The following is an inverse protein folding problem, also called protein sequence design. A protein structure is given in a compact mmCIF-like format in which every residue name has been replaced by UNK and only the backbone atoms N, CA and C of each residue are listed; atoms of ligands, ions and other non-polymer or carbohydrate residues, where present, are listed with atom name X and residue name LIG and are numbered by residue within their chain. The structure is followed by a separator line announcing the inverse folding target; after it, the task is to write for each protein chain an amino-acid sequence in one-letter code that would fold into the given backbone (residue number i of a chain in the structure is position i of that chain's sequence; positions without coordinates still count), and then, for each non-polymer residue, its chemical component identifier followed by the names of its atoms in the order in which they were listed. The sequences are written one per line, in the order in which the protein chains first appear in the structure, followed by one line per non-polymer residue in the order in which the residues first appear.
data_IF_688887794725
#
_entry.id   IF_688887794725
#
_cell.length_a   1.000
_cell.length_b   1.000
_cell.length_c   1.000
_cell.angle_alpha   90.00
_cell.angle_beta   90.00
_cell.angle_gamma   90.00
#
_symmetry.space_group_name_H-M   'P 1'
#
loop_
_entity.id
_entity.type
_entity.pdbx_description
1 polymer ?
#
# COMPACT_ATOMS: atom_id res chain seq x y z
N UNK A 1 -9.36 53.52 -23.46
CA UNK A 1 -9.33 51.92 -23.65
C UNK A 1 -8.98 51.08 -22.51
N UNK A 2 -8.35 51.90 -21.24
CA UNK A 2 -8.32 50.77 -20.47
C UNK A 2 -9.00 50.13 -19.64
N UNK A 3 -10.59 50.70 -19.71
CA UNK A 3 -11.76 49.40 -19.34
C UNK A 3 -12.44 48.23 -20.09
N UNK A 4 -11.65 48.94 -21.59
CA UNK A 4 -12.21 47.21 -22.37
C UNK A 4 -10.89 46.10 -22.32
N UNK A 5 -9.68 46.42 -21.71
CA UNK A 5 -8.76 45.64 -21.41
C UNK A 5 -8.96 45.26 -19.89
N UNK A 6 -9.48 45.99 -19.16
CA UNK A 6 -10.00 45.10 -17.97
C UNK A 6 -11.30 44.22 -18.07
N UNK A 7 -12.56 44.91 -18.90
CA UNK A 7 -13.15 44.01 -19.22
C UNK A 7 -13.00 42.67 -19.82
N UNK A 8 -11.86 42.60 -20.97
CA UNK A 8 -11.35 41.54 -21.88
C UNK A 8 -10.20 40.29 -20.44
N UNK A 9 -9.48 40.99 -19.60
CA UNK A 9 -8.79 40.20 -18.12
C UNK A 9 -9.98 39.60 -17.75
N UNK A 10 -11.21 40.16 -17.17
CA UNK A 10 -12.21 39.62 -16.39
C UNK A 10 -12.82 38.53 -17.11
N UNK A 11 -12.93 38.81 -18.16
CA UNK A 11 -13.33 37.68 -19.51
C UNK A 11 -12.74 36.14 -19.33
N UNK A 12 -11.49 36.46 -19.40
CA UNK A 12 -10.18 35.37 -19.65
C UNK A 12 -9.99 34.75 -18.46
N UNK A 13 -10.48 35.51 -16.99
CA UNK A 13 -10.01 34.69 -15.75
C UNK A 13 -11.49 33.79 -15.47
N UNK A 14 -12.68 34.16 -16.12
CA UNK A 14 -13.82 32.99 -15.79
C UNK A 14 -13.75 31.96 -16.67
N UNK A 15 -12.80 31.80 -17.63
CA UNK A 15 -12.59 30.95 -18.68
C UNK A 15 -11.79 30.10 -17.94
N UNK A 16 -10.63 30.18 -17.44
CA UNK A 16 -10.07 29.11 -16.19
C UNK A 16 -10.62 28.62 -15.28
N UNK A 17 -11.20 28.90 -14.94
CA UNK A 17 -12.38 28.31 -13.98
C UNK A 17 -13.70 27.55 -14.47
N UNK A 18 -14.06 27.19 -15.11
CA UNK A 18 -15.14 26.48 -15.83
C UNK A 18 -14.24 25.36 -16.49
N UNK A 19 -12.72 25.09 -16.18
CA UNK A 19 -11.98 23.62 -16.97
C UNK A 19 -11.88 22.55 -15.74
N UNK A 20 -12.11 22.28 -14.82
CA UNK A 20 -11.86 21.23 -14.68
C UNK A 20 -13.25 20.23 -13.78
N UNK A 21 -14.37 19.99 -14.41
CA UNK A 21 -15.20 18.76 -13.82
C UNK A 21 -14.66 17.83 -14.75
N UNK A 22 -13.72 17.80 -13.85
CA UNK A 22 -13.02 15.96 -14.39
C UNK A 22 -14.49 15.42 -13.48
N UNK A 23 -15.27 14.90 -14.36
CA UNK A 23 -15.99 13.76 -14.74
C UNK A 23 -16.25 12.62 -13.80
N UNK A 24 -16.61 12.68 -12.07
CA UNK A 24 -16.38 11.65 -11.34
C UNK A 24 -17.00 10.51 -11.76
N UNK A 25 -16.74 9.93 -12.59
CA UNK A 25 -16.97 8.53 -12.87
C UNK A 25 -18.02 7.80 -11.79
N UNK A 26 -19.03 7.54 -11.83
CA UNK A 26 -20.57 7.72 -11.10
C UNK A 26 -20.40 5.78 -11.00
N UNK A 27 -19.27 6.00 -9.74
CA UNK A 27 -18.93 4.51 -9.36
C UNK A 27 -20.14 4.09 -9.21
N UNK A 28 -19.98 2.61 -9.83
CA UNK A 28 -21.12 2.07 -10.26
C UNK A 28 -21.41 0.71 -8.48
N UNK A 29 -22.66 1.01 -7.49
CA UNK A 29 -23.30 0.53 -6.17
C UNK A 29 -23.65 -0.66 -6.60
N UNK A 30 -23.13 -2.39 -6.30
CA UNK A 30 -23.10 -3.50 -6.65
C UNK A 30 -24.46 -3.96 -5.03
N UNK A 31 -23.86 -3.16 -4.22
CA UNK A 31 -24.60 -4.08 -2.56
C UNK A 31 -24.25 -2.84 -1.79
N UNK A 32 -25.09 -2.44 -0.74
CA UNK A 32 -25.33 -1.85 0.51
C UNK A 32 -25.57 -2.74 1.61
N UNK A 33 -24.61 -2.71 2.52
CA UNK A 33 -24.62 -3.04 4.29
C UNK A 33 -24.06 -1.93 5.08
N UNK A 34 -25.87 -2.03 5.58
CA UNK A 34 -25.78 -0.82 6.44
C UNK A 34 -25.02 0.37 5.58
N UNK A 35 -23.96 0.97 6.27
CA UNK A 35 -23.53 2.11 6.07
C UNK A 35 -22.33 1.83 4.80
N UNK A 36 -22.00 0.61 4.51
CA UNK A 36 -20.75 0.48 3.61
C UNK A 36 -21.52 0.19 2.18
N UNK A 37 -20.90 0.44 1.25
CA UNK A 37 -21.30 0.47 0.11
C UNK A 37 -20.17 -0.53 -1.15
N UNK A 38 -20.64 -1.76 -1.60
CA UNK A 38 -19.70 -2.44 -2.39
C UNK A 38 -19.74 -1.94 -3.63
N UNK A 39 -18.59 -1.22 -4.33
CA UNK A 39 -19.07 -0.86 -5.72
C UNK A 39 -17.99 -2.26 -6.99
N UNK A 40 -18.80 -1.62 -7.86
CA UNK A 40 -18.66 -2.44 -9.06
C UNK A 40 -16.66 -2.66 -9.23
N UNK A 41 -16.05 -2.17 -9.01
CA UNK A 41 -14.31 -2.04 -8.66
C UNK A 41 -13.87 -2.87 -7.96
N UNK A 42 -14.69 -2.76 -6.49
CA UNK A 42 -13.80 -3.44 -5.41
C UNK A 42 -14.56 -5.00 -5.70
N UNK A 43 -15.85 -5.61 -6.04
CA UNK A 43 -16.08 -6.78 -7.00
C UNK A 43 -15.23 -7.49 -7.50
N UNK A 44 -14.86 -6.43 -9.03
CA UNK A 44 -13.62 -6.52 -9.29
C UNK A 44 -12.69 -7.63 -9.04
N UNK A 45 -11.94 -6.18 -7.98
CA UNK A 45 -10.39 -6.57 -7.07
C UNK A 45 -10.97 -7.82 -6.40
N UNK A 46 -11.62 -7.84 -5.66
CA UNK A 46 -11.63 -9.21 -4.87
C UNK A 46 -11.29 -10.56 -5.68
N UNK A 47 -12.92 -10.13 -7.09
CA UNK A 47 -12.98 -11.57 -7.81
C UNK A 47 -11.63 -11.89 -8.60
N UNK A 48 -10.48 -11.24 -8.33
CA UNK A 48 -9.31 -11.52 -9.17
C UNK A 48 -8.31 -12.20 -8.32
N UNK A 49 -8.43 -12.26 -6.82
CA UNK A 49 -7.97 -12.55 -5.54
C UNK A 49 -8.07 -13.99 -5.42
N UNK A 50 -9.44 -14.57 -5.97
CA UNK A 50 -9.99 -16.13 -6.45
C UNK A 50 -8.61 -16.77 -7.00
N UNK A 51 -8.23 -18.12 -6.55
CA UNK A 51 -7.43 -18.82 -7.16
C UNK A 51 -8.16 -19.29 -8.75
N UNK A 52 -7.29 -19.80 -10.11
CA UNK A 52 -8.21 -19.34 -11.02
C UNK A 52 -9.42 -20.94 -10.85
N UNK A 53 -8.23 -21.65 -10.86
CA UNK A 53 -9.70 -23.00 -9.83
C UNK A 53 -11.29 -22.71 -10.00
N UNK A 54 -11.32 -21.66 -8.84
CA UNK A 54 -12.42 -21.42 -8.01
C UNK A 54 -13.33 -20.25 -9.28
N UNK A 55 -12.26 -19.43 -10.08
CA UNK A 55 -12.85 -18.15 -10.73
C UNK A 55 -13.83 -19.28 -11.77
N UNK A 56 -13.54 -20.28 -12.27
CA UNK A 56 -14.25 -21.03 -13.38
C UNK A 56 -15.50 -21.33 -12.87
N UNK A 57 -15.69 -21.91 -11.95
CA UNK A 57 -16.79 -22.23 -11.19
C UNK A 57 -17.91 -22.05 -10.56
N UNK A 58 -17.63 -20.52 -9.91
CA UNK A 58 -18.56 -19.86 -8.81
C UNK A 58 -18.70 -19.15 -10.14
N UNK A 59 -20.06 -18.80 -9.75
CA UNK A 59 -20.77 -17.98 -10.60
C UNK A 59 -20.43 -16.50 -10.00
N UNK A 60 -21.13 -14.94 -10.49
CA UNK A 60 -20.86 -14.06 -10.02
C UNK A 60 -21.75 -13.82 -8.34
N UNK A 61 -22.91 -14.18 -8.59
CA UNK A 61 -23.93 -14.21 -7.50
C UNK A 61 -23.34 -14.82 -6.17
N UNK A 62 -22.24 -15.96 -6.36
CA UNK A 62 -21.70 -17.14 -5.66
C UNK A 62 -20.61 -15.92 -4.79
N UNK A 63 -19.53 -15.23 -5.76
CA UNK A 63 -18.89 -14.33 -5.22
C UNK A 63 -19.54 -13.24 -4.12
N UNK A 64 -20.39 -12.83 -5.09
CA UNK A 64 -21.10 -11.78 -4.26
C UNK A 64 -22.06 -11.55 -2.93
N UNK A 65 -21.95 -12.83 -2.87
CA UNK A 65 -22.38 -13.38 -1.39
C UNK A 65 -21.24 -13.63 -0.30
N UNK A 66 -20.40 -14.58 -1.10
CA UNK A 66 -19.23 -14.49 -0.09
C UNK A 66 -18.53 -13.53 0.19
N UNK A 67 -18.36 -12.19 -0.22
CA UNK A 67 -18.21 -10.68 -0.20
C UNK A 67 -18.82 -10.10 0.61
N UNK A 68 -20.69 -10.24 0.82
CA UNK A 68 -21.61 -10.14 1.66
C UNK A 68 -21.26 -10.87 3.48
N UNK A 69 -20.91 -11.98 3.40
CA UNK A 69 -20.62 -12.30 4.38
C UNK A 69 -19.47 -11.99 5.04
N UNK A 70 -17.88 -12.98 4.30
CA UNK A 70 -16.99 -11.66 4.72
C UNK A 70 -16.83 -10.51 5.48
N UNK A 71 -17.70 -9.17 4.66
CA UNK A 71 -18.28 -8.05 5.25
C UNK A 71 -18.89 -8.08 6.51
N UNK A 72 -19.99 -8.72 6.26
CA UNK A 72 -20.75 -8.71 7.69
C UNK A 72 -20.10 -9.34 9.24
N UNK A 73 -18.74 -10.16 8.96
CA UNK A 73 -18.16 -10.63 9.86
C UNK A 73 -17.41 -9.19 10.09
N UNK A 74 -16.76 -8.63 8.88
CA UNK A 74 -15.57 -7.57 9.25
C UNK A 74 -16.34 -6.31 10.55
N UNK A 75 -17.68 -6.04 9.76
CA UNK A 75 -18.60 -5.44 10.56
C UNK A 75 -18.43 -5.88 12.15
N UNK A 76 -18.86 -6.37 12.26
CA UNK A 76 -19.30 -7.40 13.50
C UNK A 76 -17.78 -7.37 14.08
N UNK A 77 -16.77 -7.82 13.80
CA UNK A 77 -15.34 -7.56 14.56
C UNK A 77 -15.36 -6.49 15.41
N UNK A 78 -15.24 -5.06 13.98
CA UNK A 78 -15.12 -3.92 14.46
C UNK A 78 -15.96 -3.34 15.70
N UNK A 79 -17.49 -3.99 15.52
CA UNK A 79 -18.27 -3.79 16.53
C UNK A 79 -18.15 -4.13 18.08
N UNK A 80 -17.69 -5.20 17.93
CA UNK A 80 -16.75 -6.25 19.26
C UNK A 80 -14.99 -5.24 19.39
N UNK A 81 -14.75 -4.36 18.50
CA UNK A 81 -13.19 -3.60 18.97
C UNK A 81 -12.15 -4.49 18.97
N UNK A 82 -12.65 -5.42 17.66
CA UNK A 82 -11.23 -6.44 17.77
C UNK A 82 -10.30 -5.75 17.16
N UNK A 83 -10.88 -4.74 16.27
CA UNK A 83 -9.82 -3.90 15.60
C UNK A 83 -9.08 -2.83 16.30
N UNK A 84 -9.33 -2.85 17.06
CA UNK A 84 -8.81 -1.47 18.33
C UNK A 84 -7.72 -2.53 19.44
N UNK A 85 -8.00 -3.89 19.52
CA UNK A 85 -7.19 -4.98 20.52
C UNK A 85 -5.47 -4.18 20.65
N UNK A 86 -5.03 -4.36 21.63
CA UNK A 86 -3.51 -3.92 21.64
C UNK A 86 -2.41 -5.41 20.85
N UNK A 87 -3.19 -6.70 21.18
CA UNK A 87 -2.56 -7.40 20.81
C UNK A 87 -2.55 -7.45 19.33
N UNK A 88 -4.10 -7.70 18.76
CA UNK A 88 -4.26 -7.32 17.00
C UNK A 88 -3.05 -5.88 16.72
N UNK A 89 -3.27 -5.04 17.25
CA UNK A 89 -2.72 -3.80 16.19
C UNK A 89 -1.21 -3.94 16.47
N UNK A 90 -0.87 -4.60 17.14
CA UNK A 90 0.56 -5.06 17.50
C UNK A 90 1.35 -5.92 16.03
N UNK A 91 0.13 -6.69 16.34
CA UNK A 91 0.14 -7.77 14.83
C UNK A 91 0.74 -6.90 13.48
N UNK A 92 -0.06 -5.77 13.49
CA UNK A 92 -0.97 -5.47 12.27
C UNK A 92 0.54 -4.53 12.23
N UNK A 93 1.11 -4.12 13.09
CA UNK A 93 2.66 -3.17 12.94
C UNK A 93 3.67 -3.61 12.58
N UNK A 94 3.65 -5.26 13.18
CA UNK A 94 4.68 -5.87 12.89
C UNK A 94 4.55 -7.13 11.50
N UNK A 95 3.43 -6.80 11.11
CA UNK A 95 2.97 -7.49 9.38
C UNK A 95 3.36 -5.96 8.58
N UNK A 96 3.54 -5.12 8.93
CA UNK A 96 3.64 -3.83 7.99
C UNK A 96 4.86 -3.97 8.02
N UNK A 97 5.93 -3.86 8.82
CA UNK A 97 7.19 -3.27 8.94
C UNK A 97 7.65 -4.50 8.26
N UNK A 98 7.02 -5.93 8.31
CA UNK A 98 8.02 -7.22 7.55
C UNK A 98 7.96 -6.83 6.20
N UNK A 99 6.62 -6.58 5.50
CA UNK A 99 6.42 -6.18 4.26
C UNK A 99 7.35 -5.32 3.73
N UNK A 100 7.28 -3.65 4.19
CA UNK A 100 8.10 -3.09 3.85
C UNK A 100 9.22 -3.52 3.40
N UNK A 101 9.79 -3.49 5.07
CA UNK A 101 11.49 -4.65 4.73
C UNK A 101 11.50 -5.43 3.92
N UNK A 102 10.54 -6.50 3.33
CA UNK A 102 10.94 -7.59 2.35
C UNK A 102 10.86 -6.41 1.08
N UNK A 103 9.82 -5.00 0.63
CA UNK A 103 9.40 -5.07 -0.77
C UNK A 103 10.48 -3.95 -0.55
N UNK A 104 11.31 -3.48 0.26
CA UNK A 104 12.79 -2.58 0.04
C UNK A 104 13.61 -3.57 -0.22
N UNK A 105 13.96 -4.58 0.39
CA UNK A 105 15.17 -5.20 0.06
C UNK A 105 14.80 -6.03 -1.22
N UNK A 106 13.77 -6.39 -1.75
CA UNK A 106 13.50 -7.03 -3.25
C UNK A 106 14.06 -5.62 -4.16
N UNK A 107 13.47 -4.43 -3.66
CA UNK A 107 13.83 -3.54 -4.91
C UNK A 107 15.12 -3.18 -4.61
N UNK A 108 16.02 -3.35 -3.67
CA UNK A 108 17.80 -3.24 -3.70
C UNK A 108 18.36 -4.40 -4.17
N UNK A 109 17.72 -5.26 -3.65
CA UNK A 109 18.64 -6.80 -4.52
C UNK A 109 18.79 -6.89 -5.98
N UNK A 110 16.87 -6.40 -6.64
CA UNK A 110 16.77 -6.41 -8.04
C UNK A 110 17.81 -4.95 -8.43
N UNK A 111 18.30 -3.55 -7.87
CA UNK A 111 18.78 -2.80 -8.46
C UNK A 111 20.24 -3.03 -8.71
N UNK A 112 20.85 -3.95 -7.29
CA UNK A 112 22.20 -4.76 -7.00
C UNK A 112 22.04 -5.13 -8.42
N UNK A 113 21.63 -6.35 -8.52
CA UNK A 113 22.02 -7.55 -9.56
C UNK A 113 21.52 -7.23 -10.60
N UNK A 114 21.47 -6.30 -11.54
CA UNK A 114 21.21 -5.41 -12.72
C UNK A 114 22.43 -4.93 -13.07
N UNK A 115 22.54 -4.39 -11.96
CA UNK A 115 24.36 -3.97 -12.18
C UNK A 115 25.69 -4.24 -11.90
N UNK A 116 25.81 -5.75 -11.53
CA UNK A 116 26.64 -6.14 -11.54
C UNK A 116 26.88 -7.07 -13.42
N UNK A 117 28.08 -6.44 -13.75
CA UNK A 117 29.04 -7.22 -15.10
C UNK A 117 29.75 -8.06 -13.93
N UNK A 118 29.86 -9.29 -14.26
CA UNK A 118 30.90 -9.96 -13.62
C UNK A 118 30.24 -11.76 -14.08
N UNK A 119 30.92 -12.44 -14.03
CA UNK A 119 31.19 -14.03 -14.30
C UNK A 119 30.02 -14.59 -13.35
N UNK A 120 29.37 -15.69 -13.66
CA UNK A 120 27.93 -15.85 -13.12
C UNK A 120 28.66 -16.74 -11.09
N UNK A 121 29.72 -17.14 -11.12
CA UNK A 121 30.74 -18.03 -9.62
C UNK A 121 31.06 -16.54 -9.21
N UNK A 122 31.21 -15.16 -9.26
CA UNK A 122 31.27 -14.53 -8.77
C UNK A 122 30.35 -13.56 -8.71
N UNK A 123 29.18 -13.24 -9.05
CA UNK A 123 27.77 -12.93 -8.76
C UNK A 123 27.12 -12.47 -7.43
N UNK A 124 26.93 -13.81 -6.91
CA UNK A 124 26.57 -13.63 -5.77
C UNK A 124 27.50 -12.78 -4.66
N UNK A 125 28.85 -13.25 -4.86
CA UNK A 125 29.84 -12.30 -4.21
C UNK A 125 29.56 -10.91 -4.29
N UNK A 126 29.51 -10.43 -5.09
CA UNK A 126 29.47 -9.43 -5.55
C UNK A 126 28.17 -8.49 -4.98
N UNK A 127 27.03 -9.15 -5.19
CA UNK A 127 26.05 -8.50 -4.78
C UNK A 127 25.84 -8.24 -3.22
N UNK A 128 26.20 -9.63 -2.38
CA UNK A 128 26.32 -9.61 -1.33
C UNK A 128 27.49 -8.32 -0.75
N UNK A 129 28.18 -7.88 -0.98
CA UNK A 129 29.68 -6.60 -0.64
C UNK A 129 28.64 -5.65 -1.55
N UNK A 130 28.00 -5.42 -2.16
CA UNK A 130 27.06 -4.15 -2.63
C UNK A 130 25.71 -4.00 -1.63
N UNK A 131 25.36 -5.02 -1.17
CA UNK A 131 24.71 -4.96 -0.49
C UNK A 131 24.87 -4.49 1.02
N UNK A 132 25.96 -4.75 1.59
CA UNK A 132 26.86 -4.36 2.82
C UNK A 132 26.97 -3.19 2.84
N UNK A 133 27.58 -2.82 1.66
CA UNK A 133 28.41 -1.03 1.45
C UNK A 133 27.18 -0.24 1.54
N UNK A 134 25.75 -0.66 1.04
CA UNK A 134 24.28 0.11 1.10
C UNK A 134 23.80 0.26 2.38
N UNK A 135 24.21 -1.12 3.03
CA UNK A 135 23.80 -1.11 4.44
C UNK A 135 24.51 -0.29 5.71
N UNK A 136 26.04 0.04 5.18
CA UNK A 136 26.93 0.73 6.14
C UNK A 136 26.87 2.31 5.87
N UNK A 137 26.69 2.24 4.82
CA UNK A 137 26.04 4.13 4.44
C UNK A 137 24.58 4.57 4.92
N UNK A 138 23.65 3.49 4.89
CA UNK A 138 22.64 4.04 5.76
C UNK A 138 22.91 3.97 7.27
N UNK A 139 23.83 3.27 7.64
CA UNK A 139 23.78 3.34 9.01
C UNK A 139 24.88 4.56 9.41
N UNK A 140 25.79 5.00 8.53
CA UNK A 140 26.66 6.54 8.41
C UNK A 140 26.11 7.41 8.26
N UNK A 141 24.62 7.49 7.28
CA UNK A 141 23.81 8.60 7.54
C UNK A 141 22.74 8.68 8.81
N UNK A 142 22.27 7.37 9.06
CA UNK A 142 21.40 7.49 10.51
C UNK A 142 22.50 8.32 11.60
N UNK A 143 21.42 9.34 12.50
CA UNK A 143 21.90 9.72 13.59
C UNK A 143 21.53 8.46 14.87
N UNK A 144 22.27 7.55 14.54
CA UNK A 144 22.42 6.43 16.11
C UNK A 144 22.73 6.81 17.61
N UNK A 145 22.09 6.76 18.38
CA UNK A 145 22.32 6.79 19.58
C UNK A 145 22.39 5.80 20.04
N UNK A 146 22.60 4.75 20.98
CA UNK A 146 22.62 3.72 22.30
C UNK A 146 22.97 3.81 23.30
N UNK A 147 21.43 3.77 23.92
CA UNK A 147 21.73 3.61 25.54
C UNK A 147 22.66 2.11 26.05
N UNK A 148 23.94 2.55 26.40
CA UNK A 148 24.72 0.89 26.57
C UNK A 148 24.52 0.61 27.83
N UNK A 149 24.20 1.69 29.26
CA UNK A 149 23.88 1.13 30.31
C UNK A 149 22.04 0.59 30.34
N UNK A 150 21.58 0.62 29.66
CA UNK A 150 19.77 0.27 29.63
C UNK A 150 20.30 -1.45 28.67
N UNK A 151 21.27 -0.94 27.53
CA UNK A 151 21.19 -2.61 27.11
C UNK A 151 22.11 -3.80 28.14
N UNK A 152 23.35 -3.72 28.66
CA UNK A 152 24.09 -4.12 29.36
C UNK A 152 23.62 -5.03 30.30
N UNK A 153 22.02 -4.21 30.94
CA UNK A 153 21.47 -4.65 32.17
C UNK A 153 20.19 -5.65 31.55
N UNK A 154 19.82 -5.74 29.84
CA UNK A 154 18.85 -6.83 29.37
C UNK A 154 19.62 -8.11 29.76
N UNK A 155 18.87 -9.27 30.23
CA UNK A 155 19.12 -10.45 30.48
C UNK A 155 18.49 -11.28 29.05
N UNK A 156 19.28 -11.66 28.16
CA UNK A 156 18.26 -12.82 27.36
C UNK A 156 17.81 -14.37 27.96
N UNK A 157 17.09 -14.62 27.80
CA UNK A 157 16.23 -15.62 28.09
C UNK A 157 16.73 -16.79 27.53
#
# INVERSE_FOLDING_TARGET
MKKATYLIFIAFLIVVLTSCTKEKSKKEVLVTIDNYSLYKEDFLSEARLYPPAYREVLTKEQILDDLIQKKLLLLEAQRQGLDKDPAFMKMVERFWEQSLLRSLLEKKSKEILSSIQAPEEERNQKATQMMQRWMNELKKSAKIRINKGALDRIELK
#
